data_IF_768004721185
#
_entry.id   IF_768004721185
#
_cell.length_a   1.000
_cell.length_b   1.000
_cell.length_c   1.000
_cell.angle_alpha   90.00
_cell.angle_beta   90.00
_cell.angle_gamma   90.00
#
_symmetry.space_group_name_H-M   'P 1'
#
loop_
_entity.id
_entity.type
_entity.pdbx_description
1 polymer ?
#
# COMPACT_ATOMS: atom_id res chain seq x y z
N UNK A 1 -25.61 0.50 21.98
CA UNK A 1 -25.34 0.49 20.99
C UNK A 1 -23.65 1.03 21.02
N UNK A 2 -23.00 0.50 21.11
CA UNK A 2 -21.33 0.53 21.06
C UNK A 2 -21.12 1.41 19.64
N UNK A 3 -21.10 2.78 19.88
CA UNK A 3 -19.92 3.32 18.95
C UNK A 3 -18.59 3.10 18.89
N UNK A 4 -18.37 2.11 18.34
CA UNK A 4 -17.27 1.61 17.60
C UNK A 4 -16.26 3.21 17.69
N UNK A 5 -15.00 3.10 18.28
CA UNK A 5 -13.98 4.35 18.29
C UNK A 5 -13.55 4.57 16.96
N UNK A 6 -14.15 5.66 16.07
CA UNK A 6 -13.65 5.48 14.60
C UNK A 6 -12.22 5.78 15.15
N UNK A 7 -11.50 4.69 14.97
CA UNK A 7 -10.13 4.37 14.87
C UNK A 7 -9.12 5.19 13.48
N UNK A 8 -8.67 6.58 14.34
CA UNK A 8 -7.51 7.23 13.70
C UNK A 8 -6.89 6.73 12.45
N UNK A 9 -6.61 7.46 11.13
CA UNK A 9 -6.14 6.84 10.06
C UNK A 9 -4.31 6.86 10.62
N UNK A 10 -4.03 5.97 10.86
CA UNK A 10 -2.25 5.73 11.21
C UNK A 10 -1.45 6.18 10.47
N UNK A 11 -0.65 7.27 10.56
CA UNK A 11 0.13 7.80 9.84
C UNK A 11 1.61 7.43 10.41
N UNK A 12 2.61 7.35 9.82
CA UNK A 12 4.07 7.28 9.64
C UNK A 12 5.09 7.41 8.78
N UNK A 13 5.56 8.66 8.88
CA UNK A 13 6.64 9.30 7.66
C UNK A 13 7.72 8.33 7.61
N UNK A 14 7.91 7.57 8.71
CA UNK A 14 9.06 6.30 8.69
C UNK A 14 8.70 5.34 7.70
N UNK A 15 7.65 5.12 7.56
CA UNK A 15 6.85 4.06 7.36
C UNK A 15 7.21 4.38 5.45
N UNK A 16 6.71 5.82 5.09
CA UNK A 16 6.28 6.17 3.84
C UNK A 16 7.65 6.37 3.08
N UNK A 17 8.99 6.86 4.34
CA UNK A 17 9.98 6.82 3.27
C UNK A 17 10.96 5.06 3.05
N UNK A 18 10.42 4.32 3.96
CA UNK A 18 10.88 2.97 4.11
C UNK A 18 10.16 2.17 2.70
N UNK A 19 9.08 2.53 2.06
CA UNK A 19 8.70 2.28 0.99
C UNK A 19 8.88 2.90 -0.12
N UNK A 20 9.40 4.23 0.11
CA UNK A 20 9.87 5.37 -1.13
C UNK A 20 11.50 4.77 -1.76
N UNK A 21 12.15 3.74 -0.64
CA UNK A 21 13.81 3.22 -0.77
C UNK A 21 13.37 2.35 -1.80
N UNK A 22 11.94 1.52 -2.32
CA UNK A 22 11.46 0.50 -3.35
C UNK A 22 12.02 1.02 -4.89
N UNK A 23 13.23 1.22 -5.40
CA UNK A 23 12.79 1.81 -6.17
C UNK A 23 12.67 0.53 -7.66
N UNK A 24 12.19 -0.65 -8.00
CA UNK A 24 11.00 -1.36 -9.15
C UNK A 24 10.10 -1.37 -7.71
N UNK A 25 9.14 -1.27 -9.37
CA UNK A 25 7.57 -1.64 -8.96
C UNK A 25 7.37 -3.31 -8.87
N UNK A 26 6.75 -3.33 -7.60
CA UNK A 26 6.56 -4.42 -6.57
C UNK A 26 5.54 -5.60 -7.53
N UNK A 27 5.05 -5.12 -8.71
CA UNK A 27 3.98 -5.90 -9.21
C UNK A 27 5.03 -6.19 -10.92
N UNK A 28 5.56 -5.53 -10.96
CA UNK A 28 5.95 -5.69 -12.55
C UNK A 28 7.51 -5.37 -12.78
N UNK A 29 8.21 -4.97 -11.74
CA UNK A 29 9.68 -4.83 -11.70
C UNK A 29 10.10 -3.82 -12.55
N UNK A 30 9.68 -2.68 -13.17
CA UNK A 30 9.66 -1.39 -13.94
C UNK A 30 10.34 -0.29 -12.71
N UNK A 31 11.76 0.10 -13.16
CA UNK A 31 11.94 1.09 -12.37
C UNK A 31 11.50 2.41 -12.33
N UNK A 32 11.72 3.06 -10.60
CA UNK A 32 10.74 4.23 -10.98
C UNK A 32 9.40 3.85 -10.14
N UNK A 33 9.32 4.43 -8.63
CA UNK A 33 8.37 4.20 -8.18
C UNK A 33 7.82 5.38 -7.54
N UNK A 34 6.19 4.99 -6.75
CA UNK A 34 5.69 6.10 -6.21
C UNK A 34 4.65 5.21 -4.50
N UNK A 35 4.62 6.04 -3.59
CA UNK A 35 4.37 5.37 -2.68
C UNK A 35 2.35 5.53 -2.54
N UNK A 36 1.90 5.02 -3.68
CA UNK A 36 0.62 4.59 -3.49
C UNK A 36 -0.47 4.25 -2.19
N UNK A 37 -1.24 4.57 -1.95
CA UNK A 37 -2.08 4.55 -0.50
C UNK A 37 -3.27 3.86 -1.30
N UNK A 38 -3.70 2.58 -0.69
CA UNK A 38 -5.23 1.83 -0.62
C UNK A 38 -6.45 2.55 -1.43
N UNK A 39 -6.96 2.48 -2.16
CA UNK A 39 -8.14 2.92 -2.44
C UNK A 39 -9.45 2.79 -2.50
N UNK A 40 -9.20 1.80 -1.20
CA UNK A 40 -10.70 1.14 -0.24
C UNK A 40 -11.04 2.13 0.73
N UNK A 41 -12.26 2.26 1.08
CA UNK A 41 -12.86 2.76 2.37
C UNK A 41 -12.70 4.49 2.81
N UNK A 42 -12.10 5.05 1.95
CA UNK A 42 -11.75 6.22 1.67
C UNK A 42 -13.13 7.33 0.99
N UNK A 43 -12.93 8.47 1.51
CA UNK A 43 -13.68 9.63 0.75
C UNK A 43 -12.64 9.96 -0.25
N UNK A 44 -13.28 10.86 -1.23
CA UNK A 44 -12.63 11.31 -2.32
C UNK A 44 -11.36 12.20 -1.95
N UNK A 45 -9.74 12.24 -2.27
CA UNK A 45 -9.16 12.79 -1.64
C UNK A 45 -8.97 12.09 -0.72
N UNK A 46 -8.94 12.08 0.51
CA UNK A 46 -8.22 11.39 1.23
C UNK A 46 -7.46 10.00 1.04
N UNK A 47 -6.81 9.42 2.08
CA UNK A 47 -5.85 8.96 2.25
C UNK A 47 -5.91 7.67 3.42
N UNK A 48 -6.01 6.27 2.72
CA UNK A 48 -6.11 5.49 3.86
C UNK A 48 -4.75 5.47 4.74
N UNK A 49 -4.43 4.30 5.33
CA UNK A 49 -3.02 4.11 6.83
C UNK A 49 -1.95 4.41 5.91
N UNK A 50 -1.39 4.61 6.45
CA UNK A 50 0.23 4.91 5.86
C UNK A 50 0.57 3.50 5.41
N UNK A 51 0.67 2.58 6.59
CA UNK A 51 0.93 1.15 6.53
C UNK A 51 0.11 0.42 5.30
N UNK A 52 -1.14 0.99 5.13
CA UNK A 52 -1.70 -0.07 3.81
C UNK A 52 -1.38 1.01 1.94
N UNK A 53 0.11 0.71 2.21
CA UNK A 53 0.67 1.43 1.38
C UNK A 53 1.78 0.61 -0.13
N UNK A 54 1.86 0.56 -1.44
CA UNK A 54 2.33 0.01 -2.19
C UNK A 54 3.59 1.01 -3.02
N UNK A 55 4.73 0.40 -3.14
CA UNK A 55 5.66 0.62 -3.95
C UNK A 55 5.34 0.29 -5.80
N UNK A 56 4.63 1.73 -6.08
CA UNK A 56 4.00 1.25 -7.83
C UNK A 56 4.68 2.23 -8.72
N UNK A 57 5.01 1.60 -9.87
CA UNK A 57 5.33 2.66 -11.50
C UNK A 57 4.14 3.07 -11.71
N UNK A 58 4.35 4.03 -12.39
CA UNK A 58 3.30 5.28 -13.22
C UNK A 58 1.93 4.17 -13.47
N UNK A 59 2.54 3.21 -14.33
CA UNK A 59 1.49 2.45 -15.57
C UNK A 59 0.61 1.52 -14.43
N UNK A 60 1.32 1.01 -13.27
CA UNK A 60 0.45 0.06 -12.54
C UNK A 60 0.09 1.00 -11.70
N UNK A 61 0.09 2.17 -11.27
CA UNK A 61 -0.22 2.33 -10.15
C UNK A 61 -1.49 3.22 -10.72
N UNK A 62 -1.88 3.39 -11.81
CA UNK A 62 -2.53 4.14 -13.29
C UNK A 62 -3.65 3.31 -13.34
N UNK A 63 -3.19 1.90 -13.39
CA UNK A 63 -4.06 0.92 -13.77
C UNK A 63 -5.17 0.39 -12.65
N UNK A 64 -4.30 0.48 -11.58
CA UNK A 64 -5.12 0.00 -10.16
C UNK A 64 -6.15 1.21 -9.58
N UNK A 65 -5.75 2.46 -10.09
CA UNK A 65 -6.82 3.70 -9.64
C UNK A 65 -8.11 4.07 -10.89
N UNK A 66 -7.46 3.86 -12.30
CA UNK A 66 -8.20 4.09 -12.84
C UNK A 66 -8.15 3.23 -14.54
N UNK A 67 -7.70 2.28 -14.14
CA UNK A 67 -8.20 1.00 -15.16
C UNK A 67 -9.74 0.41 -15.54
N UNK A 68 -9.73 0.80 -16.99
CA UNK A 68 -10.99 0.74 -17.43
C UNK A 68 -11.25 -0.96 -17.42
N UNK A 69 -10.58 -1.55 -18.03
CA UNK A 69 -10.50 -3.19 -18.51
C UNK A 69 -10.38 -4.08 -17.50
N UNK A 70 -10.34 -3.61 -16.37
CA UNK A 70 -10.46 -4.57 -14.47
C UNK A 70 -11.72 -3.73 -13.87
N UNK A 71 -12.48 -5.33 -13.27
CA UNK A 71 -13.38 -4.68 -12.71
C UNK A 71 -12.70 -3.99 -10.97
N UNK A 72 -13.82 -3.29 -10.52
CA UNK A 72 -13.34 -2.46 -9.44
C UNK A 72 -12.86 -3.53 -8.04
N UNK A 73 -13.48 -4.63 -8.32
CA UNK A 73 -12.81 -5.77 -7.27
C UNK A 73 -11.21 -6.21 -7.66
N UNK A 74 -11.23 -6.68 -8.99
CA UNK A 74 -9.92 -6.58 -9.76
C UNK A 74 -8.65 -5.51 -8.77
N UNK A 75 -9.30 -4.42 -9.41
CA UNK A 75 -7.74 -3.48 -9.04
C UNK A 75 -7.96 -2.96 -7.58
N UNK A 76 -8.76 -3.68 -6.75
CA UNK A 76 -8.84 -4.21 -5.53
C UNK A 76 -7.77 -4.93 -4.66
N UNK A 77 -8.08 -6.16 -5.80
CA UNK A 77 -6.96 -7.34 -5.09
C UNK A 77 -5.82 -7.08 -5.92
N UNK A 78 -5.46 -6.33 -7.49
CA UNK A 78 -4.46 -6.04 -7.17
C UNK A 78 -3.87 -5.29 -6.57
N UNK A 79 -4.45 -3.68 -5.98
CA UNK A 79 -3.58 -2.91 -5.02
C UNK A 79 -3.62 -3.89 -3.43
N UNK A 80 -4.27 -4.79 -3.15
CA UNK A 80 -4.29 -5.71 -1.86
C UNK A 80 -2.60 -6.65 -2.36
N UNK A 81 -2.58 -7.24 -2.87
CA UNK A 81 -0.93 -7.70 -3.86
C UNK A 81 -0.02 -7.34 -3.33
N UNK A 82 -0.30 -5.64 -3.89
CA UNK A 82 0.74 -5.02 -4.12
C UNK A 82 1.47 -4.35 -2.96
N UNK A 83 0.54 -4.02 -1.76
CA UNK A 83 0.84 -3.64 -0.34
C UNK A 83 1.23 -4.89 0.09
N UNK A 84 1.21 -6.04 -0.25
CA UNK A 84 1.60 -7.67 0.49
C UNK A 84 2.82 -7.47 0.01
N UNK A 85 3.49 -7.33 -1.03
CA UNK A 85 4.52 -7.48 -2.00
C UNK A 85 5.63 -6.77 -1.54
N UNK A 86 4.76 -5.44 -0.91
CA UNK A 86 5.80 -3.94 -0.96
C UNK A 86 5.85 -4.41 0.74
N UNK A 87 5.22 -4.89 1.93
CA UNK A 87 5.54 -5.45 3.10
C UNK A 87 7.12 -6.38 3.17
N UNK A 88 6.99 -7.31 2.25
CA UNK A 88 7.66 -8.46 2.22
C UNK A 88 8.66 -7.68 1.73
N UNK A 89 8.64 -6.99 0.68
CA UNK A 89 10.20 -6.43 0.27
C UNK A 89 10.57 -5.45 1.50
N UNK A 90 10.41 -5.03 1.60
CA UNK A 90 10.75 -4.09 3.11
C UNK A 90 10.89 -4.88 4.28
N UNK A 91 10.59 -6.34 4.51
CA UNK A 91 11.17 -7.48 5.39
C UNK A 91 12.57 -7.47 4.79
N UNK A 92 12.44 -8.21 3.59
CA UNK A 92 13.87 -8.74 3.06
C UNK A 92 14.83 -7.75 3.34
N UNK A 93 14.52 -6.09 3.14
CA UNK A 93 15.50 -5.12 3.50
C UNK A 93 15.80 -5.21 4.86
N UNK A 94 15.30 -5.56 5.86
CA UNK A 94 15.40 -5.19 6.65
C UNK A 94 15.00 -3.84 7.52
N UNK A 95 14.10 -3.36 6.99
CA UNK A 95 13.69 -2.40 7.22
C UNK A 95 12.22 -2.19 7.91
N UNK A 96 11.74 -3.44 8.23
CA UNK A 96 10.51 -3.79 8.89
C UNK A 96 10.98 -5.06 9.64
N UNK A 97 10.54 -5.55 10.92
CA UNK A 97 10.75 -6.47 11.48
C UNK A 97 9.40 -7.23 11.66
N UNK A 98 8.90 -7.96 11.61
CA UNK A 98 7.92 -8.40 12.27
C UNK A 98 8.21 -8.55 13.41
N UNK A 99 7.26 -8.29 14.73
CA UNK A 99 6.99 -8.08 15.88
C UNK A 99 6.53 -9.35 16.31
N UNK A 100 7.65 -10.70 17.13
CA UNK A 100 6.87 -12.02 17.82
C UNK A 100 6.42 -11.39 18.77
N UNK A 101 5.02 -11.20 18.90
CA UNK A 101 4.27 -10.95 19.87
C UNK A 101 4.14 -12.24 20.82
N UNK A 102 4.97 -11.99 21.71
CA UNK A 102 4.55 -13.25 22.98
C UNK A 102 3.06 -13.45 23.23
N UNK A 103 2.14 -14.53 23.21
CA UNK A 103 1.40 -14.63 23.91
C UNK A 103 1.28 -14.35 25.43
#
# INVERSE_FOLDING_TARGET
MLVSEMKSIYRNKKWLAAVGQIEQCVLCGRWGTQVAHRNESKGMGLKTDDCATAALCLECHHEIDNGSHLSREERRQLMNKAIVLTVVELARRGLIIPAMIKA
#
